data_IF_421991714596
#
_entry.id   IF_421991714596
#
_cell.length_a   1.000
_cell.length_b   1.000
_cell.length_c   1.000
_cell.angle_alpha   90.00
_cell.angle_beta   90.00
_cell.angle_gamma   90.00
#
_symmetry.space_group_name_H-M   'P 1'
#
loop_
_entity.id
_entity.type
_entity.pdbx_description
1 polymer ?
#
# COMPACT_ATOMS: atom_id res chain seq x y z
N UNK A 1 22.01 18.63 -21.65
CA UNK A 1 21.76 18.20 -20.54
C UNK A 1 22.73 18.48 -19.41
N UNK A 2 22.14 18.87 -18.38
CA UNK A 2 22.55 19.11 -17.16
C UNK A 2 23.41 18.00 -16.40
N UNK A 3 24.21 18.58 -15.44
CA UNK A 3 25.59 16.94 -15.03
C UNK A 3 24.39 16.71 -13.88
N UNK A 4 23.58 17.71 -13.29
CA UNK A 4 22.30 17.63 -12.15
C UNK A 4 21.54 16.78 -12.13
N UNK A 5 20.91 16.06 -13.97
CA UNK A 5 20.14 15.40 -14.43
C UNK A 5 20.35 14.17 -13.98
N UNK A 6 21.44 13.72 -14.46
CA UNK A 6 22.13 12.64 -13.93
C UNK A 6 22.43 11.94 -13.13
N UNK A 7 23.18 13.13 -11.74
CA UNK A 7 23.23 13.21 -10.41
C UNK A 7 22.17 12.78 -9.89
N UNK A 8 21.09 13.51 -9.57
CA UNK A 8 19.76 12.97 -9.27
C UNK A 8 19.33 11.51 -9.37
N UNK A 9 19.15 11.22 -11.03
CA UNK A 9 18.76 9.75 -11.44
C UNK A 9 19.77 8.64 -10.58
N UNK A 10 20.72 8.86 -10.18
CA UNK A 10 21.84 7.87 -9.85
C UNK A 10 21.66 7.98 -8.13
N UNK A 11 21.27 9.70 -7.15
CA UNK A 11 21.08 9.12 -6.25
C UNK A 11 19.48 8.82 -6.10
N UNK A 12 18.20 8.89 -6.79
CA UNK A 12 17.48 7.90 -6.31
C UNK A 12 17.11 6.54 -6.61
N UNK A 13 18.20 6.27 -7.62
CA UNK A 13 18.35 4.47 -7.53
C UNK A 13 19.25 3.96 -6.65
N UNK A 14 20.09 4.74 -6.25
CA UNK A 14 21.10 4.19 -5.37
C UNK A 14 20.17 4.49 -3.78
N UNK A 15 19.42 5.06 -3.72
CA UNK A 15 18.36 5.51 -2.52
C UNK A 15 17.58 3.83 -2.04
N UNK A 16 16.79 3.80 -3.31
CA UNK A 16 15.83 2.39 -3.85
C UNK A 16 16.68 1.46 -3.89
N UNK A 17 18.01 1.22 -3.84
CA UNK A 17 18.53 -0.13 -3.59
C UNK A 17 18.98 -0.40 -1.91
N UNK A 18 19.88 0.93 -1.69
CA UNK A 18 19.52 0.89 0.47
C UNK A 18 18.58 0.34 0.75
N UNK A 19 17.30 1.24 0.16
CA UNK A 19 16.02 0.75 0.52
C UNK A 19 15.78 -0.70 0.55
N UNK A 20 15.81 -1.54 -0.65
CA UNK A 20 15.93 -2.48 -1.07
C UNK A 20 17.14 -3.38 -0.12
N UNK A 21 17.98 -3.14 0.16
CA UNK A 21 18.83 -4.07 1.02
C UNK A 21 18.44 -4.15 3.04
N UNK A 22 18.14 -2.57 3.11
CA UNK A 22 17.59 -2.68 4.14
C UNK A 22 16.04 -3.64 4.35
N UNK A 23 15.08 -3.23 3.58
CA UNK A 23 13.92 -3.96 4.08
C UNK A 23 14.17 -5.30 3.63
N UNK A 24 14.48 -5.89 2.23
CA UNK A 24 14.82 -7.25 2.56
C UNK A 24 15.91 -8.22 3.42
N UNK A 25 16.94 -7.27 4.32
CA UNK A 25 17.52 -7.93 5.37
C UNK A 25 16.09 -7.84 6.78
N UNK A 26 15.18 -7.12 6.92
CA UNK A 26 14.06 -6.89 8.26
C UNK A 26 13.43 -7.66 7.68
N UNK A 27 12.96 -8.35 6.35
CA UNK A 27 12.28 -9.15 5.59
C UNK A 27 12.54 -10.16 5.98
N UNK A 28 13.47 -10.82 5.33
CA UNK A 28 14.31 -12.26 5.97
C UNK A 28 14.54 -12.41 7.44
N UNK A 29 14.61 -11.61 8.27
CA UNK A 29 14.32 -12.18 9.82
C UNK A 29 12.80 -11.87 9.79
N UNK A 30 12.18 -11.11 9.31
CA UNK A 30 10.51 -11.71 9.76
C UNK A 30 10.30 -13.01 8.63
N UNK A 31 10.23 -13.18 7.24
CA UNK A 31 10.23 -15.16 7.46
C UNK A 31 10.79 -15.86 7.95
N UNK A 32 12.27 -15.27 8.34
CA UNK A 32 12.68 -16.77 9.45
C UNK A 32 11.73 -16.93 11.03
N UNK A 33 11.57 -15.89 11.30
CA UNK A 33 10.59 -15.56 12.37
C UNK A 33 8.92 -16.16 12.83
N UNK A 34 8.68 -15.78 11.39
CA UNK A 34 6.94 -16.43 11.12
C UNK A 34 7.10 -17.71 10.50
N UNK A 35 8.54 -18.24 10.41
CA UNK A 35 8.26 -19.68 9.45
C UNK A 35 7.83 -19.58 8.15
N UNK A 36 7.67 -18.84 7.24
CA UNK A 36 7.47 -18.61 6.12
C UNK A 36 8.10 -19.31 5.12
N UNK A 37 7.28 -19.76 3.88
CA UNK A 37 8.42 -20.70 3.10
C UNK A 37 8.01 -20.05 1.84
N UNK A 38 8.33 -19.28 1.06
CA UNK A 38 8.32 -18.35 -0.17
C UNK A 38 9.11 -19.72 -0.77
N UNK A 39 9.10 -19.99 -1.94
CA UNK A 39 9.61 -21.06 -3.20
C UNK A 39 11.18 -20.25 -3.57
N UNK A 40 12.38 -20.78 -2.81
CA UNK A 40 13.57 -20.64 -3.05
C UNK A 40 14.01 -20.04 -4.49
N UNK A 41 13.49 -20.69 -5.79
CA UNK A 41 13.43 -20.34 -7.18
C UNK A 41 12.28 -19.58 -7.48
N UNK A 42 11.28 -19.26 -6.92
CA UNK A 42 10.61 -18.09 -7.44
C UNK A 42 11.34 -16.95 -7.50
N UNK A 43 11.30 -15.80 -8.04
CA UNK A 43 12.43 -14.31 -8.21
C UNK A 43 10.74 -13.11 -7.38
N UNK A 44 10.76 -14.02 -6.03
CA UNK A 44 9.71 -13.15 -4.96
C UNK A 44 10.39 -12.16 -4.32
N UNK A 45 9.46 -11.43 -4.09
CA UNK A 45 10.26 -10.35 -3.22
C UNK A 45 9.35 -9.89 -1.70
N UNK A 46 8.59 -11.28 -1.63
CA UNK A 46 8.05 -10.75 -0.38
C UNK A 46 9.23 -10.83 1.03
N UNK A 47 9.90 -11.11 0.96
CA UNK A 47 10.95 -10.53 2.23
C UNK A 47 11.29 -8.65 2.20
N UNK A 48 11.08 -8.28 1.01
CA UNK A 48 11.65 -6.61 0.82
C UNK A 48 10.13 -6.29 1.27
N UNK A 49 8.99 -6.94 0.80
CA UNK A 49 7.20 -6.45 1.11
C UNK A 49 7.52 -6.40 2.85
N UNK A 50 7.46 -7.35 3.35
CA UNK A 50 7.43 -7.61 5.03
C UNK A 50 8.90 -6.79 5.68
N UNK A 51 9.99 -6.26 5.20
CA UNK A 51 10.57 -5.79 5.95
C UNK A 51 10.17 -4.06 5.76
N UNK A 52 9.48 -3.54 4.63
CA UNK A 52 8.64 -2.60 3.98
C UNK A 52 7.92 -2.32 5.18
N UNK A 53 6.27 -3.66 5.42
CA UNK A 53 5.54 -3.72 6.79
C UNK A 53 6.49 -3.16 7.99
N UNK A 54 7.24 -4.12 8.25
CA UNK A 54 7.81 -3.75 9.70
C UNK A 54 8.45 -2.50 9.91
N UNK A 55 8.73 -1.75 8.60
CA UNK A 55 9.59 -0.55 8.83
C UNK A 55 7.82 0.67 9.17
N UNK A 56 7.34 0.18 8.90
CA UNK A 56 5.60 0.85 9.15
C UNK A 56 5.45 1.07 10.64
N UNK A 57 5.25 -0.82 11.13
CA UNK A 57 4.64 -1.11 12.80
C UNK A 57 5.81 -0.19 13.66
N UNK A 58 7.67 -0.30 13.53
CA UNK A 58 8.60 -0.03 13.61
C UNK A 58 8.97 1.63 14.16
N UNK A 59 8.24 2.50 13.32
CA UNK A 59 9.03 3.86 13.46
C UNK A 59 7.26 3.82 13.65
N UNK A 60 5.90 3.29 13.51
CA UNK A 60 4.51 4.09 14.33
C UNK A 60 4.52 3.73 16.32
N UNK A 61 5.25 2.86 15.66
CA UNK A 61 6.04 2.14 17.58
C UNK A 61 7.02 2.82 18.40
N UNK A 62 7.98 3.74 17.48
CA UNK A 62 9.41 4.35 18.14
C UNK A 62 8.33 5.87 18.05
N UNK A 63 7.66 6.32 17.60
CA UNK A 63 7.31 8.00 17.44
C UNK A 63 6.41 8.31 18.48
N UNK A 64 5.66 6.89 18.68
CA UNK A 64 4.90 7.29 20.44
C UNK A 64 5.59 7.95 21.33
N UNK A 65 7.39 7.58 21.34
CA UNK A 65 8.01 8.33 22.54
C UNK A 65 9.44 8.94 22.21
N UNK A 66 9.72 8.84 20.74
CA UNK A 66 10.83 9.95 20.32
C UNK A 66 10.36 9.96 19.01
N UNK A 67 10.77 11.43 17.97
CA UNK A 67 10.66 11.52 16.79
C UNK A 67 11.29 11.26 15.64
N UNK A 68 10.98 10.73 14.69
CA UNK A 68 11.55 10.20 13.53
C UNK A 68 12.42 11.04 13.08
N UNK A 69 13.68 10.74 13.68
CA UNK A 69 14.78 11.60 13.03
C UNK A 69 16.06 10.56 11.90
N UNK A 70 16.95 11.34 12.06
CA UNK A 70 18.06 10.58 11.20
C UNK A 70 18.88 9.55 12.02
N UNK A 71 18.53 9.79 13.25
CA UNK A 71 19.16 8.71 14.79
C UNK A 71 18.70 7.61 14.05
N UNK A 72 16.95 7.77 14.65
CA UNK A 72 15.98 6.43 14.61
C UNK A 72 15.97 5.72 13.00
N UNK A 73 16.48 6.68 11.94
CA UNK A 73 15.99 6.02 10.81
C UNK A 73 17.45 5.16 10.45
N UNK A 74 18.94 5.75 10.52
CA UNK A 74 20.35 5.09 10.47
C UNK A 74 20.38 3.76 11.14
N UNK A 75 19.72 3.36 12.19
CA UNK A 75 20.33 2.36 13.16
C UNK A 75 19.22 0.95 12.02
N UNK A 76 17.60 1.93 11.66
CA UNK A 76 17.22 0.75 10.88
C UNK A 76 17.79 0.30 9.83
N UNK A 77 18.25 1.00 9.13
CA UNK A 77 19.04 0.92 7.68
C UNK A 77 20.21 0.02 8.08
N UNK A 78 21.05 0.61 9.37
CA UNK A 78 22.33 -0.11 9.48
C UNK A 78 21.86 -1.40 9.96
N UNK A 79 20.63 -1.78 10.53
CA UNK A 79 20.26 -3.48 11.05
C UNK A 79 19.85 -3.62 9.65
N UNK A 80 18.91 -3.37 9.10
CA UNK A 80 18.62 -3.99 7.79
C UNK A 80 19.44 -4.46 6.94
N UNK A 81 20.94 -3.47 6.55
CA UNK A 81 21.88 -4.07 5.64
C UNK A 81 22.95 -5.35 6.53
N UNK A 82 23.07 -4.40 7.56
CA UNK A 82 23.55 -5.83 8.43
C UNK A 82 23.09 -7.41 8.16
N UNK A 83 22.06 -7.13 8.11
CA UNK A 83 21.06 -8.94 8.14
C UNK A 83 20.39 -9.24 6.79
N UNK A 84 21.17 -8.21 5.51
CA UNK A 84 20.63 -8.46 4.37
C UNK A 84 22.65 -9.04 3.79
N UNK A 85 23.57 -8.76 4.08
CA UNK A 85 24.59 -9.37 3.78
C UNK A 85 24.35 -10.56 3.83
N UNK A 86 23.89 -11.34 4.60
CA UNK A 86 24.02 -12.77 4.57
C UNK A 86 23.39 -13.90 3.90
N UNK A 87 22.37 -13.14 2.82
CA UNK A 87 21.72 -13.73 1.86
C UNK A 87 21.63 -12.91 0.50
N UNK A 88 22.92 -11.59 0.12
CA UNK A 88 23.10 -11.48 -1.10
C UNK A 88 23.47 -12.42 -2.17
N UNK A 89 23.53 -13.33 -2.07
CA UNK A 89 24.53 -14.37 -3.43
C UNK A 89 23.02 -14.54 -3.49
N UNK A 90 22.11 -15.05 -2.57
CA UNK A 90 21.07 -15.29 -3.43
C UNK A 90 20.16 -14.33 -4.09
N UNK A 91 20.15 -13.30 -3.71
CA UNK A 91 19.34 -12.29 -3.92
C UNK A 91 19.97 -11.75 -4.97
N UNK A 92 21.48 -11.62 -5.31
CA UNK A 92 22.24 -11.37 -6.67
C UNK A 92 21.82 -12.03 -7.43
N UNK A 93 21.52 -13.59 -7.63
CA UNK A 93 20.92 -14.42 -8.20
C UNK A 93 20.05 -14.27 -8.84
N UNK A 94 18.71 -13.88 -8.09
CA UNK A 94 17.34 -13.57 -8.50
C UNK A 94 17.50 -12.22 -9.47
N UNK A 95 18.23 -11.33 -9.02
CA UNK A 95 18.53 -10.33 -9.59
C UNK A 95 19.13 -10.20 -11.23
N UNK A 96 19.81 -11.40 -11.40
CA UNK A 96 20.84 -11.33 -12.29
C UNK A 96 19.86 -11.04 -13.80
N UNK A 97 20.08 -10.15 -14.23
CA UNK A 97 19.23 -9.43 -15.43
C UNK A 97 20.09 -10.05 -16.76
N UNK A 98 20.66 -10.84 -16.92
CA UNK A 98 21.46 -11.76 -17.80
C UNK A 98 20.75 -12.10 -18.96
N UNK A 99 19.51 -11.74 -19.16
CA UNK A 99 18.46 -12.09 -19.99
C UNK A 99 17.23 -11.39 -20.51
N UNK A 100 17.44 -9.74 -19.79
CA UNK A 100 16.23 -8.35 -19.70
C UNK A 100 16.86 -7.29 -19.53
N UNK A 101 17.27 -6.03 -19.99
CA UNK A 101 17.17 -5.20 -20.00
C UNK A 101 15.80 -4.27 -19.14
N UNK A 102 14.90 -4.63 -19.23
CA UNK A 102 13.58 -4.41 -19.09
C UNK A 102 13.20 -3.89 -17.55
N UNK A 103 13.70 -4.35 -16.90
CA UNK A 103 13.76 -4.00 -15.14
C UNK A 103 14.75 -2.79 -15.31
N UNK A 104 15.94 -2.66 -15.58
CA UNK A 104 16.25 -1.66 -15.55
C UNK A 104 15.98 -0.07 -16.46
N UNK A 105 15.55 -0.44 -17.31
CA UNK A 105 15.29 0.78 -17.93
C UNK A 105 13.68 0.90 -17.50
N UNK A 106 13.28 0.49 -17.07
CA UNK A 106 12.08 0.49 -15.83
C UNK A 106 12.45 1.15 -14.66
N UNK A 107 13.19 0.91 -13.78
CA UNK A 107 13.47 1.59 -12.79
C UNK A 107 14.10 2.88 -13.26
N UNK A 108 14.91 3.15 -14.33
CA UNK A 108 15.50 4.33 -14.60
C UNK A 108 14.24 5.33 -14.93
N UNK A 109 13.40 4.74 -15.77
CA UNK A 109 11.87 5.75 -16.46
C UNK A 109 10.95 6.40 -14.98
N UNK A 110 11.16 5.16 -14.18
CA UNK A 110 10.36 5.52 -12.54
C UNK A 110 11.15 6.91 -11.73
N UNK A 111 12.80 6.53 -11.86
CA UNK A 111 13.65 7.49 -10.99
C UNK A 111 13.25 8.93 -12.27
N UNK A 112 13.57 8.92 -13.15
CA UNK A 112 13.22 10.25 -14.14
C UNK A 112 11.52 10.90 -13.81
N UNK A 113 10.69 10.07 -13.58
CA UNK A 113 9.51 10.28 -13.06
C UNK A 113 9.22 10.96 -11.51
N UNK A 114 10.42 10.59 -10.52
CA UNK A 114 10.58 10.69 -9.51
C UNK A 114 10.72 12.34 -9.06
N UNK A 115 11.38 12.82 -10.51
CA UNK A 115 12.09 14.03 -10.12
C UNK A 115 10.99 15.13 -10.32
N UNK A 116 10.02 14.60 -10.80
CA UNK A 116 8.51 15.57 -10.91
C UNK A 116 7.88 16.64 -9.41
N UNK A 117 7.44 17.76 -9.76
CA UNK A 117 7.32 18.60 -8.45
C UNK A 117 5.78 17.55 -8.18
N UNK A 118 5.65 17.78 -7.23
CA UNK A 118 4.38 16.96 -6.65
C UNK A 118 3.17 17.08 -7.13
N UNK A 119 2.33 16.33 -8.07
CA UNK A 119 1.14 16.95 -8.37
C UNK A 119 0.05 16.62 -7.23
N UNK A 120 -0.10 16.18 -6.48
CA UNK A 120 -1.16 15.79 -5.15
C UNK A 120 -1.75 16.91 -4.45
N UNK A 121 -2.65 17.44 -4.79
CA UNK A 121 -3.02 19.07 -4.10
C UNK A 121 -2.67 18.84 -2.55
N UNK A 122 -3.25 17.73 -2.17
CA UNK A 122 -3.16 17.03 -0.46
C UNK A 122 -1.53 16.87 0.30
N UNK A 123 -0.64 17.27 -0.98
CA UNK A 123 0.70 17.11 -0.77
C UNK A 123 1.22 18.33 -0.06
N UNK A 124 0.69 19.65 -0.23
CA UNK A 124 1.00 20.62 0.07
C UNK A 124 -0.40 21.21 1.47
N UNK A 125 -1.33 20.96 1.16
CA UNK A 125 -2.29 21.30 2.02
C UNK A 125 -2.11 20.43 3.52
N UNK A 126 -1.62 19.15 3.57
CA UNK A 126 -1.38 18.86 5.12
C UNK A 126 -0.43 17.55 5.35
N UNK A 127 -0.32 16.76 4.12
CA UNK A 127 0.77 15.52 4.18
C UNK A 127 2.33 16.05 4.77
N UNK A 128 2.73 17.16 4.20
CA UNK A 128 4.06 17.48 4.36
C UNK A 128 3.96 18.05 5.59
N UNK A 129 3.25 18.56 6.20
CA UNK A 129 2.77 19.11 7.74
C UNK A 129 2.58 18.00 8.85
N UNK A 130 1.82 16.88 8.26
CA UNK A 130 1.75 16.10 9.28
C UNK A 130 3.31 15.13 9.09
N UNK A 131 3.88 14.92 7.75
CA UNK A 131 5.42 14.57 8.17
C UNK A 131 6.51 15.25 8.88
N UNK A 132 6.16 16.47 8.69
CA UNK A 132 7.03 17.09 9.76
C UNK A 132 6.84 17.01 11.28
N UNK A 133 5.74 17.10 11.77
CA UNK A 133 5.46 16.66 13.22
C UNK A 133 5.83 15.48 13.75
N UNK A 134 5.81 14.32 12.78
CA UNK A 134 6.07 13.14 12.85
C UNK A 134 7.93 12.74 13.29
N UNK A 135 8.74 14.24 12.37
CA UNK A 135 9.63 14.35 12.54
C UNK A 135 10.50 15.21 13.68
N UNK A 136 9.36 16.26 14.01
CA UNK A 136 9.92 16.89 14.72
C UNK A 136 9.62 16.67 16.80
N UNK A 137 8.39 15.68 16.44
CA UNK A 137 7.85 15.62 18.26
C UNK A 137 7.64 14.18 18.01
N UNK A 138 7.65 13.30 18.77
CA UNK A 138 6.70 11.89 19.49
C UNK A 138 5.61 12.45 19.14
N UNK A 139 4.56 11.40 19.05
CA UNK A 139 3.21 11.34 18.69
C UNK A 139 2.40 12.06 19.80
N UNK A 140 1.78 13.42 19.26
CA UNK A 140 1.18 14.40 20.31
C UNK A 140 -0.27 13.89 20.41
N UNK A 141 -0.61 14.35 21.68
CA UNK A 141 -2.02 13.85 22.09
C UNK A 141 -2.75 15.30 21.55
N UNK A 142 -3.74 15.34 21.39
CA UNK A 142 -4.83 16.02 20.66
C UNK A 142 -4.22 16.90 19.43
N UNK A 143 -3.45 16.63 18.88
CA UNK A 143 -2.90 17.10 17.67
C UNK A 143 -4.04 17.39 16.34
N UNK A 144 -5.12 16.64 16.36
CA UNK A 144 -6.52 17.11 15.61
C UNK A 144 -7.15 18.47 16.06
N UNK A 145 -6.82 18.77 17.19
CA UNK A 145 -7.35 19.99 18.02
C UNK A 145 -6.37 21.00 17.28
N UNK A 146 -5.35 21.44 16.83
CA UNK A 146 -4.38 22.67 16.10
C UNK A 146 -5.53 22.73 14.60
N UNK A 147 -5.15 21.39 13.90
CA UNK A 147 -5.50 20.96 12.46
C UNK A 147 -6.35 19.61 12.60
N UNK A 148 -7.53 19.20 12.28
CA UNK A 148 -8.39 18.22 12.03
C UNK A 148 -7.57 17.46 11.23
N UNK A 149 -7.22 17.55 9.83
CA UNK A 149 -6.36 16.92 8.88
C UNK A 149 -5.30 16.25 9.67
N UNK A 150 -4.08 16.85 10.49
CA UNK A 150 -3.12 16.16 11.40
C UNK A 150 -3.85 15.05 12.25
N UNK A 151 -4.48 15.00 12.51
CA UNK A 151 -5.32 13.93 12.96
C UNK A 151 -5.69 12.52 12.15
N UNK A 152 -5.54 12.73 10.96
CA UNK A 152 -5.58 11.92 9.94
C UNK A 152 -4.93 10.37 10.36
N UNK A 153 -5.93 9.00 10.89
CA UNK A 153 -4.80 8.26 11.21
C UNK A 153 -4.14 7.45 10.51
N UNK A 154 -2.97 7.89 9.76
CA UNK A 154 -2.66 7.05 8.54
C UNK A 154 -0.67 6.66 8.87
N UNK A 155 -0.60 5.45 8.78
CA UNK A 155 0.62 5.02 9.24
C UNK A 155 1.36 5.65 7.72
N UNK A 156 1.46 5.79 6.45
CA UNK A 156 1.83 5.97 5.68
C UNK A 156 2.86 6.56 5.64
N UNK A 157 2.42 8.45 6.63
CA UNK A 157 3.69 9.58 6.78
C UNK A 157 4.91 8.92 7.48
N UNK A 158 4.74 7.59 8.66
CA UNK A 158 5.66 7.43 9.60
C UNK A 158 6.67 6.75 8.41
N UNK A 159 6.72 6.14 7.43
CA UNK A 159 7.75 5.39 6.35
C UNK A 159 8.26 6.76 5.30
N UNK A 160 7.36 7.65 5.33
CA UNK A 160 7.84 9.01 4.28
C UNK A 160 8.83 9.73 5.67
N UNK A 161 8.34 10.18 7.05
CA UNK A 161 9.00 10.81 7.53
C UNK A 161 10.24 10.38 8.03
N UNK A 162 10.64 8.38 8.22
CA UNK A 162 11.71 7.64 8.09
C UNK A 162 12.59 8.34 7.30
N UNK A 163 12.38 8.20 6.23
CA UNK A 163 13.46 8.59 4.88
C UNK A 163 13.74 10.17 4.59
N UNK A 164 12.94 10.86 5.95
CA UNK A 164 13.26 12.53 5.53
C UNK A 164 14.50 12.80 6.16
N UNK A 165 15.52 11.81 5.37
CA UNK A 165 17.30 12.21 6.20
C UNK A 165 17.66 13.65 5.76
N UNK A 166 17.73 14.47 7.08
CA UNK A 166 18.82 15.91 7.00
C UNK A 166 20.12 15.36 6.82
N UNK A 167 21.39 15.79 6.02
CA UNK A 167 21.01 16.50 5.03
C UNK A 167 20.96 15.66 3.59
N UNK A 168 21.05 14.14 3.60
CA UNK A 168 20.83 13.52 2.23
C UNK A 168 19.44 14.13 1.40
N UNK A 169 18.48 14.09 2.05
CA UNK A 169 16.99 14.30 1.23
C UNK A 169 16.48 15.53 1.40
N UNK A 170 17.47 16.62 2.47
CA UNK A 170 16.94 17.68 2.17
C UNK A 170 14.97 18.10 2.08
N UNK A 171 14.54 17.12 3.21
CA UNK A 171 13.15 17.12 2.91
C UNK A 171 12.18 16.53 2.00
N UNK A 172 12.57 16.20 1.10
CA UNK A 172 12.29 15.83 -0.67
C UNK A 172 12.32 14.00 -0.14
N UNK A 173 12.01 13.16 1.09
CA UNK A 173 11.82 12.11 0.30
C UNK A 173 10.54 11.39 0.20
N UNK A 174 9.85 12.04 -0.15
CA UNK A 174 8.81 11.89 -1.13
C UNK A 174 8.78 11.72 -2.62
N UNK A 175 9.94 12.19 -3.14
CA UNK A 175 10.14 11.61 -4.21
C UNK A 175 11.09 9.83 -4.49
N UNK A 176 11.52 9.67 -3.38
CA UNK A 176 11.71 7.88 -3.20
C UNK A 176 10.88 7.36 -2.76
N UNK A 177 9.64 7.68 -1.74
CA UNK A 177 8.97 6.96 -0.94
C UNK A 177 8.08 5.96 -1.69
N UNK A 178 6.82 6.73 -3.04
CA UNK A 178 6.24 6.20 -3.59
C UNK A 178 6.83 5.53 -4.38
N UNK A 179 7.66 5.99 -5.48
CA UNK A 179 9.20 5.49 -6.43
C UNK A 179 9.26 4.04 -6.06
N UNK A 180 9.84 3.57 -4.78
CA UNK A 180 10.41 2.33 -4.39
C UNK A 180 9.30 1.67 -4.21
N UNK A 181 8.08 1.87 -4.02
CA UNK A 181 6.89 0.79 -3.73
C UNK A 181 6.56 0.19 -5.22
N UNK A 182 6.37 1.30 -6.32
CA UNK A 182 6.15 1.44 -7.55
C UNK A 182 7.35 0.21 -8.27
N UNK A 183 8.53 0.65 -8.21
CA UNK A 183 9.55 0.01 -8.77
C UNK A 183 9.97 -1.27 -8.06
N UNK A 184 9.30 -1.97 -7.30
CA UNK A 184 9.57 -2.92 -5.97
C UNK A 184 8.52 -3.88 -7.19
N UNK A 185 7.41 -3.87 -6.99
CA UNK A 185 6.53 -4.23 -7.55
C UNK A 185 6.59 -4.67 -9.11
N UNK A 186 6.91 -3.55 -9.88
CA UNK A 186 6.95 -3.35 -11.33
C UNK A 186 8.39 -4.49 -11.74
N UNK A 187 9.62 -4.25 -10.99
CA UNK A 187 10.85 -5.75 -11.30
C UNK A 187 9.99 -6.70 -11.28
N UNK A 188 9.02 -7.27 -9.41
CA UNK A 188 9.11 -8.40 -9.47
C UNK A 188 8.01 -9.00 -10.40
N UNK A 189 7.09 -8.24 -11.19
CA UNK A 189 6.62 -8.63 -11.90
C UNK A 189 6.71 -8.81 -13.60
N UNK A 190 7.95 -7.86 -14.09
CA UNK A 190 8.75 -8.25 -14.98
C UNK A 190 9.33 -9.31 -14.77
N UNK A 191 10.15 -9.68 -13.26
CA UNK A 191 11.12 -11.24 -13.24
C UNK A 191 10.11 -12.33 -13.92
N UNK A 192 8.90 -12.17 -13.44
CA UNK A 192 8.04 -13.05 -13.52
C UNK A 192 7.05 -13.22 -14.66
N UNK A 193 8.08 -13.74 -15.91
CA UNK A 193 7.48 -13.54 -16.87
C UNK A 193 6.04 -14.25 -17.45
N UNK A 194 5.14 -14.87 -16.59
CA UNK A 194 3.56 -15.26 -16.24
C UNK A 194 2.63 -14.37 -17.15
N UNK A 195 1.54 -14.68 -18.12
CA UNK A 195 0.36 -13.95 -18.38
C UNK A 195 -0.08 -12.97 -17.37
N UNK A 196 -0.41 -13.81 -16.06
CA UNK A 196 -0.84 -12.79 -14.92
C UNK A 196 0.10 -11.65 -14.34
N UNK A 197 1.77 -11.86 -14.41
CA UNK A 197 2.36 -10.61 -13.90
C UNK A 197 2.45 -9.53 -15.21
N UNK A 198 2.47 -10.49 -16.44
CA UNK A 198 2.09 -9.11 -17.52
C UNK A 198 1.23 -7.98 -17.13
N UNK A 199 -0.29 -8.59 -16.99
CA UNK A 199 -1.69 -7.93 -16.77
C UNK A 199 -1.60 -7.64 -15.32
N UNK A 200 -0.76 -8.04 -14.55
CA UNK A 200 -0.57 -6.73 -13.58
C UNK A 200 -0.05 -5.69 -13.30
N UNK A 201 1.28 -6.04 -14.25
CA UNK A 201 2.27 -5.03 -14.49
C UNK A 201 1.21 -4.07 -15.59
N UNK A 202 0.89 -4.69 -16.51
CA UNK A 202 -0.22 -3.35 -16.94
C UNK A 202 -1.13 -2.87 -16.41
N UNK A 203 -1.79 -3.46 -15.56
CA UNK A 203 -2.68 -2.57 -14.33
C UNK A 203 -2.33 -1.84 -13.59
N UNK A 204 -0.86 -1.87 -13.12
CA UNK A 204 -0.30 -1.04 -12.74
C UNK A 204 -0.20 0.66 -13.07
N UNK A 205 -0.03 0.82 -14.06
CA UNK A 205 -0.07 1.99 -15.34
C UNK A 205 -2.11 2.40 -15.84
N UNK A 206 -2.85 1.31 -15.85
CA UNK A 206 -4.20 1.70 -15.95
C UNK A 206 -5.10 2.06 -14.65
N UNK A 207 -4.62 2.00 -13.85
CA UNK A 207 -5.08 2.79 -12.70
C UNK A 207 -4.88 4.41 -12.91
N UNK A 208 -6.27 5.10 -12.77
CA UNK A 208 -6.13 6.41 -13.43
C UNK A 208 -5.58 7.67 -13.14
N UNK A 209 -3.99 7.34 -11.52
CA UNK A 209 -4.22 8.38 -10.65
C UNK A 209 -3.01 8.12 -10.55
N UNK A 210 -1.61 6.99 -10.59
CA UNK A 210 -0.77 6.51 -9.59
C UNK A 210 0.28 7.44 -9.90
N UNK A 211 0.76 7.75 -11.03
CA UNK A 211 2.11 7.76 -12.05
C UNK A 211 2.37 9.34 -11.59
N UNK A 212 1.76 10.44 -11.66
CA UNK A 212 1.61 11.48 -11.24
C UNK A 212 2.01 11.87 -10.11
N UNK A 213 1.33 10.88 -8.97
CA UNK A 213 1.51 11.30 -7.83
C UNK A 213 2.85 10.26 -7.55
N UNK A 214 3.25 10.11 -8.45
CA UNK A 214 3.79 9.18 -7.65
C UNK A 214 5.83 10.10 -7.23
N UNK A 215 6.12 11.51 -7.01
CA UNK A 215 6.26 12.59 -6.69
C UNK A 215 5.80 13.11 -5.47
N UNK A 216 4.29 12.26 -5.42
CA UNK A 216 3.98 13.03 -3.76
C UNK A 216 3.75 12.54 -2.72
N UNK A 217 3.68 12.76 -1.49
CA UNK A 217 3.55 12.37 -0.27
C UNK A 217 1.84 11.99 -0.31
N UNK A 218 1.44 11.30 -1.03
CA UNK A 218 -0.14 10.63 -1.09
C UNK A 218 0.27 9.18 -0.56
N UNK A 219 -0.76 8.25 0.21
CA UNK A 219 -0.38 6.96 0.51
C UNK A 219 -1.16 6.25 -0.76
N UNK A 220 -1.91 7.00 -1.96
CA UNK A 220 -3.00 6.54 -2.96
C UNK A 220 -2.37 5.29 -3.75
N UNK A 221 -1.27 5.69 -4.19
CA UNK A 221 -0.01 4.89 -5.45
C UNK A 221 0.02 3.78 -4.43
N UNK A 222 0.97 4.12 -3.47
CA UNK A 222 1.14 3.05 -2.44
C UNK A 222 -0.03 1.97 -2.35
N UNK A 223 -1.15 2.54 -1.96
CA UNK A 223 -2.47 1.65 -1.65
C UNK A 223 -2.57 0.84 -3.02
N UNK A 224 -2.40 1.23 -4.21
CA UNK A 224 -2.38 0.36 -5.16
C UNK A 224 -1.59 -0.40 -5.74
N UNK A 225 -0.48 -0.37 -5.03
CA UNK A 225 0.91 -1.47 -5.10
C UNK A 225 0.55 -2.09 -3.96
N UNK A 226 0.28 -2.24 -2.94
CA UNK A 226 -0.02 -2.85 -1.99
C UNK A 226 -1.50 -3.67 -2.51
N UNK A 227 -2.36 -3.50 -2.92
CA UNK A 227 -3.79 -3.90 -3.17
C UNK A 227 -3.23 -5.54 -4.25
N UNK A 228 -2.49 -4.92 -4.94
CA UNK A 228 -2.09 -5.66 -6.26
C UNK A 228 -1.16 -6.56 -6.37
N UNK A 229 0.17 -6.16 -5.23
CA UNK A 229 0.71 -7.14 -4.20
C UNK A 229 -0.42 -8.15 -3.61
N UNK A 230 -1.16 -8.21 -2.39
CA UNK A 230 -2.12 -8.94 -1.99
C UNK A 230 -2.35 -9.54 -3.00
N UNK A 231 -3.08 -9.47 -4.09
CA UNK A 231 -3.46 -9.82 -4.91
C UNK A 231 -2.87 -10.43 -5.69
N UNK A 232 -1.63 -10.31 -6.28
CA UNK A 232 -0.74 -11.50 -7.12
C UNK A 232 -0.28 -12.22 -5.72
N UNK A 233 -0.15 -12.19 -4.38
CA UNK A 233 0.15 -13.77 -3.72
C UNK A 233 -1.27 -14.49 -3.82
N UNK A 234 -2.49 -13.98 -3.95
CA UNK A 234 -3.64 -14.28 -3.61
C UNK A 234 -4.37 -15.40 -4.86
N UNK A 235 -3.29 -14.60 -6.02
CA UNK A 235 -3.64 -15.66 -7.31
C UNK A 235 -2.69 -16.59 -7.26
N UNK A 236 -1.37 -16.91 -6.76
CA UNK A 236 -0.46 -18.11 -5.77
C UNK A 236 -1.34 -19.06 -5.00
N UNK A 237 -1.87 -18.12 -3.83
CA UNK A 237 -2.52 -19.17 -3.65
C UNK A 237 -3.78 -19.62 -3.83
N UNK A 238 -4.26 -19.24 -5.15
CA UNK A 238 -5.39 -20.13 -5.51
C UNK A 238 -5.03 -21.26 -6.38
N UNK A 239 -3.64 -20.80 -7.33
CA UNK A 239 -2.73 -22.26 -7.96
C UNK A 239 -2.34 -22.99 -7.07
N UNK A 240 -2.22 -22.77 -5.88
CA UNK A 240 -1.97 -24.01 -5.23
C UNK A 240 -2.92 -24.76 -4.42
N UNK A 241 -3.00 -26.33 -4.88
CA UNK A 241 -3.87 -27.11 -5.43
C UNK A 241 -3.75 -28.20 -4.08
N UNK A 242 -2.76 -28.22 -3.54
CA UNK A 242 -2.39 -28.46 -2.12
C UNK A 242 -2.51 -28.03 -0.63
N UNK A 243 -2.70 -29.14 0.01
CA UNK A 243 -3.15 -28.43 1.51
C UNK A 243 -2.17 -28.56 1.95
N UNK A 244 -0.78 -27.18 2.10
CA UNK A 244 0.38 -27.03 2.06
C UNK A 244 1.19 -26.35 2.75
N UNK A 245 2.43 -26.18 3.67
CA UNK A 245 2.82 -25.46 4.31
C UNK A 245 3.05 -23.81 3.22
N UNK A 246 3.09 -24.15 1.91
CA UNK A 246 3.37 -22.79 1.58
C UNK A 246 1.71 -22.08 1.16
N UNK A 247 0.24 -22.82 1.31
CA UNK A 247 -0.67 -22.03 1.35
C UNK A 247 -1.03 -21.37 3.11
N UNK A 248 -0.25 -22.30 4.25
CA UNK A 248 -0.47 -21.06 5.16
C UNK A 248 0.61 -20.22 5.11
N UNK A 249 1.63 -20.03 4.16
CA UNK A 249 2.42 -18.88 4.00
C UNK A 249 1.72 -17.99 3.17
N UNK A 250 1.03 -17.92 1.77
CA UNK A 250 0.90 -16.98 1.19
C UNK A 250 -0.36 -16.48 2.29
N UNK A 251 -1.37 -17.11 2.43
CA UNK A 251 -2.34 -16.79 3.64
C UNK A 251 -1.73 -15.90 4.66
N UNK A 252 -0.57 -16.11 5.63
CA UNK A 252 -0.09 -15.39 6.31
C UNK A 252 0.36 -14.16 5.38
N UNK A 253 1.10 -13.89 4.55
CA UNK A 253 1.64 -12.99 3.81
C UNK A 253 0.74 -11.76 3.34
N UNK A 254 -0.65 -12.54 2.89
CA UNK A 254 -1.75 -11.64 2.41
C UNK A 254 -2.27 -10.75 3.53
N UNK A 255 -2.66 -11.68 4.73
CA UNK A 255 -3.34 -11.12 5.91
C UNK A 255 -2.31 -10.00 6.49
N UNK A 256 -0.90 -9.93 6.43
CA UNK A 256 -0.02 -8.75 6.58
C UNK A 256 -0.31 -7.59 5.71
N UNK A 257 0.09 -8.11 4.48
CA UNK A 257 -0.32 -6.93 3.66
C UNK A 257 -1.65 -6.14 3.61
N UNK A 258 -2.28 -6.87 3.97
CA UNK A 258 -3.87 -6.35 3.41
C UNK A 258 -4.12 -5.43 5.07
N UNK A 259 -3.83 -5.65 6.18
CA UNK A 259 -3.26 -5.20 7.76
C UNK A 259 -3.01 -3.79 7.18
N UNK A 260 -1.30 -3.88 6.63
CA UNK A 260 -0.62 -3.05 6.31
C UNK A 260 -1.18 -2.08 5.37
N UNK A 261 -1.71 -2.41 4.59
CA UNK A 261 -2.67 -1.54 3.84
C UNK A 261 -4.08 -0.89 4.11
N UNK A 262 -4.54 -1.15 5.07
CA UNK A 262 -5.54 -0.55 5.91
C UNK A 262 -5.03 0.49 7.04
N UNK A 263 -4.18 0.09 7.19
CA UNK A 263 -3.48 1.17 8.63
C UNK A 263 -2.36 2.56 7.66
N UNK A 264 -2.51 2.07 6.62
CA UNK A 264 -1.63 2.84 5.14
C UNK A 264 -2.63 4.12 5.31
N UNK A 265 -4.37 3.27 4.84
CA UNK A 265 -4.88 3.97 4.16
C UNK A 265 -6.58 3.33 4.83
N UNK A 266 -7.52 4.05 5.79
CA UNK A 266 -8.13 3.36 6.27
C UNK A 266 -9.41 2.46 4.54
N UNK A 267 -9.17 3.46 3.68
CA UNK A 267 -10.35 2.72 2.74
C UNK A 267 -9.79 1.67 2.02
N UNK A 268 -8.83 1.26 2.22
CA UNK A 268 -8.17 -0.41 2.21
C UNK A 268 -8.92 -1.07 2.77
N UNK A 269 -9.59 -0.72 3.85
CA UNK A 269 -10.15 -1.66 4.78
C UNK A 269 -11.37 -2.91 4.22
N UNK A 270 -12.11 -1.88 3.29
CA UNK A 270 -12.75 -2.93 2.41
C UNK A 270 -12.54 -3.98 1.66
N UNK A 271 -11.45 -3.49 0.34
CA UNK A 271 -10.53 -4.50 -0.36
C UNK A 271 -9.63 -5.03 1.05
N UNK A 272 -9.45 -5.32 2.27
CA UNK A 272 -8.87 -6.00 2.98
C UNK A 272 -9.40 -7.26 3.54
N UNK A 273 -10.71 -7.06 4.15
CA UNK A 273 -11.78 -7.76 4.66
C UNK A 273 -12.33 -8.40 3.64
N UNK A 274 -12.63 -8.03 2.29
CA UNK A 274 -12.82 -8.73 1.14
C UNK A 274 -12.18 -9.93 0.53
N UNK A 275 -10.72 -9.63 0.63
CA UNK A 275 -9.36 -10.66 0.25
C UNK A 275 -9.31 -11.75 1.15
N UNK A 276 -9.40 -11.20 2.58
CA UNK A 276 -8.94 -11.88 3.86
C UNK A 276 -10.81 -13.17 4.06
N UNK A 277 -11.89 -12.58 3.73
CA UNK A 277 -13.06 -13.59 3.97
C UNK A 277 -12.69 -14.29 2.44
N UNK A 278 -12.41 -14.27 1.37
CA UNK A 278 -12.61 -15.17 0.31
C UNK A 278 -11.46 -16.03 0.88
N UNK A 279 -10.21 -15.61 1.49
CA UNK A 279 -9.33 -16.67 1.96
C UNK A 279 -9.72 -17.16 2.84
N UNK A 280 -9.99 -17.04 3.78
CA UNK A 280 -10.65 -17.80 4.60
C UNK A 280 -11.82 -18.87 4.26
N UNK A 281 -12.76 -18.31 3.41
CA UNK A 281 -13.66 -19.36 2.44
C UNK A 281 -13.22 -20.17 1.42
N UNK A 282 -11.75 -20.15 0.96
CA UNK A 282 -11.26 -21.19 0.02
C UNK A 282 -10.89 -22.11 1.30
N UNK A 283 -10.22 -21.94 2.23
CA UNK A 283 -9.19 -22.54 3.21
C UNK A 283 -10.62 -23.28 3.79
N UNK A 284 -11.67 -22.95 4.60
CA UNK A 284 -12.90 -23.81 4.92
C UNK A 284 -13.21 -25.14 3.86
N UNK A 285 -13.71 -24.72 2.29
CA UNK A 285 -14.13 -25.39 1.29
C UNK A 285 -13.05 -26.26 1.21
N UNK A 286 -11.42 -26.55 1.76
CA UNK A 286 -10.63 -27.74 1.63
C UNK A 286 -11.14 -28.24 2.90
N UNK A 287 -11.14 -29.76 2.72
CA UNK A 287 -11.63 -30.64 3.78
C UNK A 287 -10.38 -30.22 5.26
N UNK A 288 -9.39 -30.05 4.97
CA UNK A 288 -8.21 -29.64 5.78
C UNK A 288 -9.32 -28.86 7.02
N UNK A 289 -8.76 -29.40 8.52
CA UNK A 289 -8.84 -28.80 9.72
C UNK A 289 -8.47 -27.93 9.65
N UNK A 290 -8.92 -26.76 10.34
CA UNK A 290 -8.23 -25.23 9.78
C UNK A 290 -6.90 -25.27 10.48
N UNK A 291 -6.01 -25.15 9.58
CA UNK A 291 -4.21 -25.11 9.92
C UNK A 291 -4.50 -23.58 10.78
N UNK A 292 -4.83 -23.77 12.03
CA UNK A 292 -4.39 -22.59 13.28
C UNK A 292 -2.50 -23.04 13.50
N UNK A 293 -1.38 -23.18 12.12
CA UNK A 293 -0.45 -23.23 12.15
C UNK A 293 0.32 -22.03 12.92
N UNK A 294 1.53 -22.59 13.57
CA UNK A 294 2.59 -21.56 14.12
C UNK A 294 2.66 -19.93 12.85
N UNK A 295 2.54 -20.40 12.09
CA UNK A 295 3.13 -19.21 10.76
C UNK A 295 1.71 -18.33 11.08
N UNK A 296 0.56 -18.57 10.64
CA UNK A 296 -0.82 -17.42 11.64
C UNK A 296 -0.67 -17.13 12.03
N UNK A 297 -0.73 -18.01 13.52
CA UNK A 297 -0.52 -17.25 14.64
C UNK A 297 0.42 -16.03 15.43
N UNK A 298 1.72 -16.04 14.58
CA UNK A 298 2.70 -15.37 14.15
C UNK A 298 2.43 -14.23 13.38
N UNK A 299 2.21 -14.56 12.17
CA UNK A 299 1.30 -13.34 11.59
C UNK A 299 0.17 -12.04 11.99
N UNK A 300 -0.53 -13.45 13.03
CA UNK A 300 -1.77 -12.31 13.47
C UNK A 300 -1.13 -11.75 14.80
N UNK A 301 -0.17 -12.30 15.21
CA UNK A 301 0.38 -11.36 16.24
C UNK A 301 1.43 -10.19 16.05
N UNK A 302 1.92 -10.00 14.85
CA UNK A 302 2.31 -8.83 14.06
C UNK A 302 1.30 -8.31 13.87
N UNK A 303 0.13 -8.77 13.12
CA UNK A 303 -1.06 -7.50 12.77
C UNK A 303 -1.76 -7.01 13.97
N UNK A 304 -1.92 -7.75 14.91
CA UNK A 304 -2.48 -7.10 16.17
C UNK A 304 -1.35 -5.98 17.02
N UNK A 305 -0.37 -6.45 17.04
CA UNK A 305 0.39 -5.27 17.45
C UNK A 305 0.39 -3.74 16.64
N UNK A 306 0.63 -4.26 15.62
CA UNK A 306 0.21 -2.89 14.30
C UNK A 306 -1.06 -2.63 14.48
N UNK A 307 -2.38 -3.11 14.61
CA UNK A 307 -3.73 -2.99 14.63
C UNK A 307 -3.68 -1.90 16.57
N UNK A 308 -2.73 -2.19 17.29
CA UNK A 308 -3.04 -2.19 18.88
C UNK A 308 -2.30 -0.45 18.81
N UNK A 309 -1.18 -0.24 18.03
CA UNK A 309 -0.18 0.67 17.66
C UNK A 309 -0.98 1.86 17.03
N UNK A 310 -1.36 1.34 16.02
CA UNK A 310 -2.75 2.54 15.38
C UNK A 310 -3.88 2.86 15.70
N UNK A 311 -4.56 1.89 16.55
CA UNK A 311 -5.55 2.31 17.45
C UNK A 311 -4.92 3.24 18.71
N UNK A 312 -4.13 3.15 19.07
CA UNK A 312 -3.79 4.29 20.43
C UNK A 312 -3.04 5.23 19.93
N UNK A 313 -2.53 5.51 18.24
CA UNK A 313 -2.33 6.75 17.81
C UNK A 313 -3.37 7.36 17.48
N UNK A 314 -4.41 6.73 16.88
CA UNK A 314 -5.73 7.28 16.62
C UNK A 314 -6.20 7.98 17.80
N UNK A 315 -6.69 7.23 18.72
CA UNK A 315 -7.07 8.29 20.38
C UNK A 315 -6.24 8.39 21.06
N UNK A 316 -4.89 9.03 21.01
CA UNK A 316 -4.40 9.98 21.35
C UNK A 316 -3.86 11.32 20.45
N UNK A 317 -4.43 11.07 19.13
CA UNK A 317 -4.14 12.24 18.40
C UNK A 317 -5.74 12.91 18.02
N UNK A 318 -6.66 12.36 18.92
CA UNK A 318 -7.78 13.06 17.89
C UNK A 318 -8.97 12.50 19.16
N UNK A 319 -8.46 11.70 19.98
CA UNK A 319 -9.60 11.16 20.84
C UNK A 319 -10.56 10.00 19.84
N UNK A 320 -10.33 9.57 18.57
CA UNK A 320 -11.39 8.86 17.93
C UNK A 320 -9.97 7.77 17.90
N UNK A 321 -10.34 6.84 17.89
CA UNK A 321 -9.35 5.23 17.46
C UNK A 321 -9.41 5.34 15.62
N UNK A 322 -9.98 5.83 14.92
CA UNK A 322 -10.16 5.48 13.64
C UNK A 322 -10.58 7.14 12.94
N UNK A 323 -10.42 8.24 13.28
CA UNK A 323 -10.53 8.68 12.68
C UNK A 323 -10.10 9.67 10.79
N UNK A 324 -10.84 10.05 10.21
CA UNK A 324 -11.88 10.72 10.35
C UNK A 324 -12.98 9.77 10.82
N UNK A 325 -13.31 8.71 10.81
CA UNK A 325 -14.50 8.31 11.34
C UNK A 325 -15.23 8.80 12.88
N UNK A 326 -16.15 9.15 13.29
CA UNK A 326 -17.02 9.49 14.13
C UNK A 326 -17.02 8.06 14.90
N UNK A 327 -16.51 7.34 14.64
CA UNK A 327 -16.69 5.94 15.44
C UNK A 327 -15.35 5.76 17.15
N UNK A 328 -16.22 5.34 17.89
CA UNK A 328 -15.54 4.74 19.01
C UNK A 328 -14.41 6.30 19.96
N UNK A 329 -15.83 7.17 20.06
CA UNK A 329 -15.08 8.91 21.14
C UNK A 329 -15.05 8.58 21.99
N UNK A 330 -13.56 8.97 22.41
CA UNK A 330 -13.25 9.10 24.10
C UNK A 330 -13.78 9.74 24.89
N UNK A 331 -14.01 9.87 26.40
CA UNK A 331 -14.17 10.56 27.57
C UNK A 331 -13.18 11.27 27.72
N UNK A 332 -12.14 11.63 27.25
CA UNK A 332 -10.82 12.64 27.35
C UNK A 332 -11.22 14.39 26.66
N UNK A 333 -10.14 14.84 26.93
CA UNK A 333 -10.14 16.27 27.31
C UNK A 333 -9.66 17.04 26.35
N UNK A 334 -8.91 15.84 25.07
CA UNK A 334 -8.47 16.19 24.08
C UNK A 334 -9.56 15.79 23.08
N UNK A 335 -10.15 14.88 23.37
CA UNK A 335 -11.23 14.21 22.31
C UNK A 335 -11.52 15.64 21.05
N UNK A 336 -11.63 15.56 19.63
CA UNK A 336 -12.18 16.30 18.92
C UNK A 336 -13.60 16.10 18.82
N UNK A 337 -14.29 17.70 19.33
CA UNK A 337 -16.03 17.95 18.84
C UNK A 337 -16.68 17.09 18.02
N UNK A 338 -17.64 16.35 18.05
CA UNK A 338 -18.55 15.05 17.61
C UNK A 338 -18.97 15.81 16.43
N UNK A 339 -19.25 17.10 16.30
CA UNK A 339 -19.31 18.05 14.82
C UNK A 339 -18.30 18.18 14.42
N UNK A 340 -17.47 18.38 14.56
CA UNK A 340 -16.33 18.87 13.69
C UNK A 340 -15.42 17.55 13.21
N UNK A 341 -15.95 16.13 13.98
CA UNK A 341 -15.46 14.78 12.85
C UNK A 341 -16.47 14.41 11.96
N UNK A 342 -17.93 14.83 12.12
CA UNK A 342 -18.96 14.65 11.39
C UNK A 342 -18.57 15.74 10.22
N UNK A 343 -18.72 16.48 10.29
CA UNK A 343 -18.03 17.90 9.20
C UNK A 343 -16.21 17.40 8.46
N UNK A 344 -15.74 16.68 8.77
CA UNK A 344 -14.69 16.30 8.48
C UNK A 344 -15.15 14.83 7.59
N UNK A 345 -15.52 13.64 8.17
CA UNK A 345 -16.18 12.70 7.38
C UNK A 345 -17.26 13.03 6.19
N UNK A 346 -18.01 13.73 6.06
CA UNK A 346 -19.04 14.47 5.53
C UNK A 346 -18.13 15.20 4.11
N UNK A 347 -16.92 16.04 4.67
CA UNK A 347 -16.19 16.46 3.22
C UNK A 347 -15.61 15.91 2.89
N UNK A 348 -15.26 14.01 3.04
CA UNK A 348 -14.05 13.11 2.90
C UNK A 348 -15.49 12.44 1.11
N UNK A 349 -17.02 12.13 2.17
CA UNK A 349 -17.59 11.71 1.54
C UNK A 349 -18.28 12.69 0.54
N UNK A 350 -18.26 13.63 0.56
CA UNK A 350 -18.92 14.99 -0.29
C UNK A 350 -17.82 15.19 -1.82
N UNK A 351 -16.44 14.95 -1.62
CA UNK A 351 -15.50 15.06 -2.29
C UNK A 351 -15.71 14.13 -3.18
N UNK A 352 -15.37 12.36 -2.55
CA UNK A 352 -15.51 11.53 -2.98
C UNK A 352 -16.96 11.23 -3.79
N UNK A 353 -17.93 11.38 -3.91
CA UNK A 353 -19.37 11.75 -4.49
C UNK A 353 -19.67 12.09 -5.83
N UNK A 354 -19.03 13.50 -5.07
CA UNK A 354 -19.40 14.16 -5.65
C UNK A 354 -18.72 15.55 -6.55
N UNK A 355 -17.28 15.31 -6.13
CA UNK A 355 -16.32 16.37 -6.07
C UNK A 355 -16.62 17.59 -5.72
N UNK A 356 -17.49 18.12 -4.99
CA UNK A 356 -17.87 19.10 -4.71
C UNK A 356 -17.22 19.54 -3.16
N UNK A 357 -17.54 20.75 -2.53
CA UNK A 357 -16.93 21.43 -1.09
C UNK A 357 -17.90 21.74 -0.82
N UNK A 358 -19.14 22.18 -1.15
CA UNK A 358 -20.32 22.33 -0.72
C UNK A 358 -20.86 21.32 0.38
N UNK A 359 -21.20 21.93 2.03
CA UNK A 359 -21.53 20.76 2.59
C UNK A 359 -23.04 20.89 2.95
N UNK A 360 -23.97 19.61 3.03
CA UNK A 360 -25.12 19.55 2.82
C UNK A 360 -25.80 20.00 1.58
N UNK A 361 -25.35 19.14 0.64
CA UNK A 361 -25.90 19.00 -0.80
C UNK A 361 -27.12 18.08 -0.56
N UNK A 362 -28.41 17.73 -0.82
CA UNK A 362 -29.57 16.99 -0.54
C UNK A 362 -29.20 15.86 -1.59
N UNK A 363 -28.41 16.04 -2.60
CA UNK A 363 -27.88 14.86 -3.05
C UNK A 363 -26.74 13.68 -2.71
N UNK A 364 -26.21 14.15 -1.54
CA UNK A 364 -25.68 12.97 -0.84
C UNK A 364 -26.67 12.21 0.10
N UNK A 365 -28.07 13.15 0.25
CA UNK A 365 -28.48 12.06 1.00
C UNK A 365 -29.65 10.51 0.34
N UNK A 366 -29.29 9.69 0.78
CA UNK A 366 -29.63 8.56 -0.04
C UNK A 366 -29.03 8.00 -1.08
N UNK A 367 -29.52 7.46 -2.29
CA UNK A 367 -28.70 6.86 -3.45
C UNK A 367 -28.37 8.17 -4.54
N UNK A 368 -29.33 9.62 -4.46
CA UNK A 368 -29.38 10.55 -5.38
C UNK A 368 -28.19 10.92 -5.81
N UNK A 369 -27.06 10.60 -4.83
CA UNK A 369 -25.13 10.86 -5.95
C UNK A 369 -25.14 9.84 -6.46
N UNK A 370 -25.48 8.81 -6.89
CA UNK A 370 -25.39 7.67 -8.03
C UNK A 370 -24.82 8.46 -9.28
N UNK A 371 -25.99 9.19 -9.70
CA UNK A 371 -25.94 9.51 -11.14
C UNK A 371 -25.02 10.71 -11.35
N UNK A 372 -24.95 12.19 -10.72
CA UNK A 372 -23.97 12.75 -10.23
C UNK A 372 -22.63 12.13 -10.32
N UNK A 373 -21.83 10.76 -9.28
CA UNK A 373 -21.09 10.19 -9.93
C UNK A 373 -20.70 10.11 -10.79
N UNK A 374 -21.87 9.15 -11.59
CA UNK A 374 -21.36 8.27 -12.89
C UNK A 374 -21.36 9.34 -14.03
N UNK A 375 -21.96 10.53 -13.74
CA UNK A 375 -21.41 12.14 -14.81
C UNK A 375 -20.50 12.20 -14.62
N UNK A 376 -19.82 12.44 -13.29
CA UNK A 376 -18.45 12.91 -13.11
C UNK A 376 -17.31 12.35 -13.51
N UNK A 377 -17.69 10.59 -13.17
CA UNK A 377 -16.60 9.60 -13.56
C UNK A 377 -16.43 9.70 -15.35
N UNK A 378 -17.44 9.95 -16.14
CA UNK A 378 -18.05 10.04 -17.53
C UNK A 378 -17.24 11.30 -17.90
N UNK A 379 -17.38 12.39 -17.17
CA UNK A 379 -16.56 13.38 -17.36
C UNK A 379 -15.50 13.49 -17.22
N UNK A 380 -14.71 13.07 -16.66
CA UNK A 380 -13.25 12.86 -16.01
C UNK A 380 -13.14 12.14 -17.23
N UNK A 381 -13.42 10.79 -17.58
CA UNK A 381 -13.29 10.38 -19.04
C UNK A 381 -13.16 10.91 -20.12
N UNK A 382 -14.34 12.02 -20.76
CA UNK A 382 -14.26 13.01 -21.60
C UNK A 382 -13.02 14.11 -21.86
N UNK A 383 -12.76 14.58 -20.83
CA UNK A 383 -12.03 15.50 -20.64
C UNK A 383 -10.44 15.17 -20.97
N UNK A 384 -10.42 14.20 -20.28
CA UNK A 384 -8.96 13.52 -20.33
C UNK A 384 -8.72 12.38 -20.41
N UNK A 385 -7.38 11.53 -21.67
CA UNK A 385 -6.97 10.70 -21.67
C UNK A 385 -6.71 9.39 -20.77
N UNK A 386 -6.70 10.18 -19.25
CA UNK A 386 -6.34 9.00 -18.36
C UNK A 386 -8.06 8.58 -17.94
N UNK A 387 -9.07 9.61 -17.99
CA UNK A 387 -10.52 9.06 -17.74
C UNK A 387 -10.55 7.49 -18.58
N UNK A 388 -10.33 8.41 -19.79
CA UNK A 388 -10.47 6.71 -20.63
C UNK A 388 -9.91 5.71 -20.64
N UNK A 389 -8.52 5.52 -20.07
CA UNK A 389 -7.88 4.67 -19.54
C UNK A 389 -8.69 3.95 -18.19
N UNK A 390 -8.78 4.39 -17.20
CA UNK A 390 -9.84 3.97 -15.85
C UNK A 390 -10.81 2.98 -16.26
N UNK A 391 -11.96 3.65 -17.12
CA UNK A 391 -12.89 3.14 -17.42
C UNK A 391 -13.13 1.81 -18.65
N UNK A 392 -12.13 2.28 -19.51
CA UNK A 392 -11.78 1.15 -20.38
C UNK A 392 -11.32 -0.38 -19.69
N UNK A 393 -10.70 0.01 -18.92
CA UNK A 393 -9.89 -0.93 -17.80
C UNK A 393 -11.33 -1.15 -16.62
N UNK A 394 -11.87 -0.69 -16.09
CA UNK A 394 -12.93 -1.30 -15.63
C UNK A 394 -13.91 -1.93 -16.89
N UNK A 395 -14.34 -0.99 -17.49
CA UNK A 395 -15.04 -2.20 -18.37
C UNK A 395 -15.03 -3.29 -18.77
N UNK A 396 -13.59 -3.42 -19.36
CA UNK A 396 -12.82 -4.63 -19.20
C UNK A 396 -13.06 -5.72 -18.06
N UNK A 397 -12.83 -5.13 -17.21
CA UNK A 397 -12.94 -5.93 -15.72
C UNK A 397 -13.90 -6.50 -15.69
N UNK A 398 -14.98 -5.39 -15.91
CA UNK A 398 -16.64 -6.09 -15.88
C UNK A 398 -16.68 -6.91 -16.76
N UNK A 399 -16.58 -7.08 -18.25
CA UNK A 399 -16.57 -7.63 -18.86
C UNK A 399 -16.12 -9.19 -18.71
N UNK A 400 -15.13 -9.22 -18.22
CA UNK A 400 -14.22 -10.45 -17.73
C UNK A 400 -14.84 -11.00 -16.78
N UNK A 401 -15.00 -10.27 -16.06
CA UNK A 401 -16.35 -10.75 -14.77
C UNK A 401 -17.55 -11.19 -15.42
N UNK A 402 -18.20 -10.85 -16.22
CA UNK A 402 -19.13 -11.46 -16.42
C UNK A 402 -18.85 -12.91 -17.28
N UNK A 403 -18.27 -12.96 -18.27
CA UNK A 403 -17.41 -13.90 -18.57
C UNK A 403 -17.09 -15.22 -17.39
N UNK A 404 -16.29 -14.43 -16.63
CA UNK A 404 -16.20 -15.98 -15.96
C UNK A 404 -17.64 -16.14 -14.63
N UNK A 405 -18.44 -15.04 -14.48
CA UNK A 405 -19.52 -15.62 -14.04
C UNK A 405 -20.58 -16.79 -15.04
N UNK A 406 -20.33 -16.48 -15.77
CA UNK A 406 -20.60 -17.61 -17.00
C UNK A 406 -19.97 -19.02 -16.52
N UNK A 407 -18.65 -18.55 -16.91
CA UNK A 407 -17.98 -19.87 -17.13
C UNK A 407 -18.11 -20.46 -15.65
N UNK A 408 -18.24 -19.82 -14.80
CA UNK A 408 -18.10 -20.44 -13.53
C UNK A 408 -19.38 -21.11 -13.35
N UNK A 409 -20.48 -20.67 -13.83
CA UNK A 409 -21.67 -20.99 -13.50
C UNK A 409 -22.30 -22.71 -14.75
N UNK A 410 -21.10 -21.96 -15.29
CA UNK A 410 -21.64 -23.57 -16.67
C UNK A 410 -20.51 -24.45 -16.69
N UNK A 411 -19.67 -24.62 -15.74
CA UNK A 411 -18.80 -25.73 -15.35
C UNK A 411 -17.84 -25.88 -15.92
N UNK A 412 -16.82 -26.35 -15.33
CA UNK A 412 -15.30 -26.80 -14.99
C UNK A 412 -14.44 -26.83 -16.63
N UNK A 413 -13.54 -26.20 -16.32
CA UNK A 413 -11.90 -26.20 -16.65
C UNK A 413 -10.95 -24.95 -17.15
N UNK A 414 -11.47 -24.07 -17.70
CA UNK A 414 -10.51 -22.66 -17.81
C UNK A 414 -10.81 -21.76 -16.69
N UNK A 415 -10.42 -21.34 -15.57
CA UNK A 415 -10.38 -21.15 -14.31
C UNK A 415 -9.50 -19.77 -14.00
N UNK A 416 -8.47 -19.57 -15.21
CA UNK A 416 -7.27 -19.06 -14.78
C UNK A 416 -7.72 -17.56 -15.12
N UNK A 417 -7.48 -16.93 -16.32
CA UNK A 417 -7.38 -15.71 -17.00
C UNK A 417 -8.31 -15.23 -16.53
N UNK A 418 -9.94 -15.40 -16.21
CA UNK A 418 -10.77 -14.37 -16.04
C UNK A 418 -11.27 -14.02 -14.44
N UNK A 419 -10.48 -14.42 -13.69
CA UNK A 419 -10.34 -14.74 -12.02
C UNK A 419 -9.47 -13.39 -11.92
N UNK A 420 -8.42 -13.40 -12.56
CA UNK A 420 -7.36 -11.63 -12.37
C UNK A 420 -7.83 -10.88 -13.02
N UNK A 421 -8.65 -10.75 -13.37
CA UNK A 421 -9.25 -9.57 -13.99
C UNK A 421 -10.27 -9.13 -13.04
N UNK A 422 -10.92 -10.05 -12.11
CA UNK A 422 -12.33 -9.71 -11.16
C UNK A 422 -11.62 -9.01 -10.07
N UNK A 423 -10.52 -9.30 -9.32
CA UNK A 423 -9.17 -9.05 -8.38
C UNK A 423 -9.13 -7.97 -7.99
N UNK A 424 -8.47 -7.42 -9.33
CA UNK A 424 -8.24 -5.98 -9.91
C UNK A 424 -9.22 -5.49 -9.68
N UNK A 425 -10.22 -5.49 -9.77
CA UNK A 425 -12.10 -4.81 -9.53
C UNK A 425 -12.07 -4.26 -8.32
N UNK A 426 -11.75 -5.43 -6.91
CA UNK A 426 -11.74 -5.32 -5.73
C UNK A 426 -10.91 -4.59 -4.81
N UNK A 427 -9.72 -4.37 -5.54
CA UNK A 427 -9.11 -2.93 -5.25
C UNK A 427 -9.51 -1.66 -5.39
N UNK A 428 -10.53 -1.54 -6.04
CA UNK A 428 -10.13 -0.26 -6.56
C UNK A 428 -11.98 0.75 -6.00
N UNK A 429 -12.51 -0.61 -5.18
CA UNK A 429 -13.86 -0.03 -4.06
C UNK A 429 -13.08 0.35 -2.78
#
# INVERSE_FOLDING_TARGET
>A
MNIRFYTDIAFIIFSWLIMFAAYSGWGNKLVCLMKLDFAKHDKDFAPSWLGWSFSILFFSLINLVVPINLYSSFLFFLFGILFFTKNIKELLSRLTLKKSLLPVIFTILIAIIAMQLPYCYDTGLYHLNSIRWLNEYPHIIGIGNLHHRLGFNQLFFTYIAHLNFHPLFNNYAFHVANGYLFVLLGIQLLLNKNAISVILFAAMFFVPMPIYWLASSSPDLSSTVLQLTAFYYFIKLLREKSCSEKRETYIAFIAVIAAVSTVIKLSNAAFSIGLGLTSYLLVKRSDSKVFFGGRLIKAFTFITILLVIWFCRGYMGTGYPLFPTGIGRASVDWALPEKLTQIAEERIYCFARLRSYEFDSPLLKDYKWIRPWLENIVYDIEGNFEGIASVSFVCISLVCFAIWLIMAFFKTNQKENSFILFSLWTAQL
#
